data_IF_369551047755
#
_entry.id   IF_369551047755
#
_cell.length_a   1.000
_cell.length_b   1.000
_cell.length_c   1.000
_cell.angle_alpha   90.00
_cell.angle_beta   90.00
_cell.angle_gamma   90.00
#
_symmetry.space_group_name_H-M   'P 1'
#
loop_
_entity.id
_entity.type
_entity.pdbx_description
1 polymer ?
#
# COMPACT_ATOMS: atom_id res chain seq x y z
N UNK A 1 4.42 -20.16 -0.64
CA UNK A 1 3.23 -20.26 -0.32
C UNK A 1 2.12 -21.72 -0.31
N UNK A 2 1.75 -22.65 0.31
CA UNK A 2 1.44 -23.59 -0.09
C UNK A 2 -0.28 -23.69 -0.42
N UNK A 3 -0.91 -23.48 -1.41
CA UNK A 3 -2.05 -23.03 -1.73
C UNK A 3 -3.49 -24.50 -1.14
N UNK A 4 -4.09 -24.39 -0.90
CA UNK A 4 -5.18 -25.51 -0.85
C UNK A 4 -5.40 -26.16 -1.87
N UNK A 5 -5.63 -27.41 -2.29
CA UNK A 5 -5.83 -27.90 -3.52
C UNK A 5 -6.89 -27.43 -4.10
N UNK A 6 -7.84 -27.07 -3.20
CA UNK A 6 -9.25 -26.47 -3.94
C UNK A 6 -8.91 -24.76 -4.07
N UNK A 7 -7.70 -24.52 -4.06
CA UNK A 7 -8.10 -22.74 -4.53
C UNK A 7 -8.53 -23.11 -6.60
N UNK A 8 -9.28 -22.14 -6.28
CA UNK A 8 -9.47 -21.36 -7.47
C UNK A 8 -9.16 -20.16 -8.32
N UNK A 9 -8.52 -20.38 -9.40
CA UNK A 9 -8.05 -18.59 -9.58
C UNK A 9 -9.18 -18.07 -10.08
N UNK A 10 -9.22 -16.88 -9.59
CA UNK A 10 -10.63 -16.08 -9.94
C UNK A 10 -10.08 -14.78 -10.89
N UNK A 11 -10.35 -14.57 -12.23
CA UNK A 11 -10.11 -13.38 -12.86
C UNK A 11 -10.62 -11.95 -12.20
N UNK A 12 -9.55 -11.20 -12.07
CA UNK A 12 -9.92 -9.76 -11.94
C UNK A 12 -10.02 -9.16 -13.04
N UNK A 13 -11.71 -9.04 -12.65
CA UNK A 13 -12.89 -8.23 -13.59
C UNK A 13 -13.42 -6.67 -13.85
N UNK A 14 -13.61 -6.23 -14.80
CA UNK A 14 -14.89 -4.79 -14.32
C UNK A 14 -13.56 -3.77 -14.10
N UNK A 15 -14.31 -3.06 -12.61
CA UNK A 15 -13.93 -1.62 -12.26
C UNK A 15 -12.15 -2.09 -11.35
N UNK A 16 -11.97 -3.37 -10.75
CA UNK A 16 -10.71 -3.71 -10.21
C UNK A 16 -9.54 -3.42 -11.42
N UNK A 17 -10.09 -4.08 -12.27
CA UNK A 17 -9.05 -4.47 -13.84
C UNK A 17 -8.95 -3.00 -14.33
N UNK A 18 -9.47 -2.37 -14.37
CA UNK A 18 -9.38 -0.85 -14.75
C UNK A 18 -8.32 0.28 -14.17
N UNK A 19 -8.97 0.22 -12.60
CA UNK A 19 -7.78 0.01 -11.47
C UNK A 19 -6.34 0.07 -11.55
N UNK A 20 -6.37 -1.21 -12.00
CA UNK A 20 -5.01 -2.17 -11.97
C UNK A 20 -4.54 -0.92 -13.31
N UNK A 21 -4.82 -1.29 -14.42
CA UNK A 21 -4.37 -0.95 -15.81
C UNK A 21 -4.04 0.36 -16.02
N UNK A 22 -4.95 1.56 -14.98
CA UNK A 22 -4.39 2.58 -14.95
C UNK A 22 -3.50 3.26 -14.12
N UNK A 23 -3.42 2.13 -12.68
CA UNK A 23 -2.30 2.04 -12.22
C UNK A 23 -1.09 1.86 -13.16
N UNK A 24 -0.75 1.09 -13.89
CA UNK A 24 0.00 0.50 -14.67
C UNK A 24 1.03 1.54 -15.48
N UNK A 25 -0.29 2.35 -16.36
CA UNK A 25 0.36 3.49 -16.96
C UNK A 25 0.62 4.60 -16.42
N UNK A 26 0.12 5.06 -15.65
CA UNK A 26 0.65 5.99 -14.64
C UNK A 26 1.46 5.76 -13.72
N UNK A 27 2.55 4.73 -13.47
CA UNK A 27 3.44 4.34 -13.02
C UNK A 27 3.12 4.29 -11.30
N UNK A 28 1.90 4.30 -11.10
CA UNK A 28 1.22 4.36 -9.15
C UNK A 28 0.85 2.80 -9.12
N UNK A 29 0.36 3.08 -8.18
CA UNK A 29 0.64 1.84 -7.07
C UNK A 29 -1.05 1.63 -6.23
N UNK A 30 -1.58 0.67 -7.24
CA UNK A 30 -2.85 0.66 -5.92
C UNK A 30 -2.54 -0.45 -4.60
N UNK A 31 -2.71 0.86 -3.87
CA UNK A 31 -3.19 0.19 -2.42
C UNK A 31 -3.83 0.01 -1.72
N UNK A 32 -4.55 -0.71 -0.72
CA UNK A 32 -4.96 -0.94 0.31
C UNK A 32 -4.97 0.18 0.86
N UNK A 33 -6.22 0.74 1.75
CA UNK A 33 -6.87 2.57 2.45
C UNK A 33 -5.81 1.90 3.74
N UNK A 34 -6.35 1.21 4.24
CA UNK A 34 -5.27 0.47 5.48
C UNK A 34 -3.70 0.42 5.53
N UNK A 35 -3.42 0.22 4.37
CA UNK A 35 -2.16 0.41 4.05
C UNK A 35 -1.72 1.49 3.85
N UNK A 36 -1.90 2.69 3.05
CA UNK A 36 -1.79 3.85 3.28
C UNK A 36 -2.03 4.94 4.43
N UNK A 37 -2.84 4.53 5.34
CA UNK A 37 -3.29 4.90 6.53
C UNK A 37 -1.52 4.38 7.42
N UNK A 38 -1.46 3.14 7.32
CA UNK A 38 -0.25 2.93 8.26
C UNK A 38 0.80 3.02 7.46
N UNK A 39 1.18 3.82 6.33
CA UNK A 39 2.30 4.23 5.98
C UNK A 39 2.47 5.73 6.50
N UNK A 40 1.71 6.36 6.49
CA UNK A 40 1.06 7.98 6.81
C UNK A 40 1.84 7.62 8.25
N UNK A 41 0.98 6.89 9.34
CA UNK A 41 1.41 6.77 10.24
C UNK A 41 2.67 6.92 10.69
N UNK A 42 3.51 5.66 9.81
CA UNK A 42 5.00 5.23 9.90
C UNK A 42 5.74 6.54 9.60
N UNK A 43 5.36 7.29 8.55
CA UNK A 43 6.06 8.52 8.11
C UNK A 43 6.10 9.81 9.55
N UNK A 44 5.19 9.92 9.66
CA UNK A 44 4.90 11.20 11.21
C UNK A 44 5.44 10.29 12.10
N UNK A 45 5.50 9.59 12.37
CA UNK A 45 6.50 8.99 13.58
C UNK A 45 8.11 9.13 13.48
N UNK A 46 8.33 8.64 12.46
CA UNK A 46 9.29 9.13 11.85
C UNK A 46 9.80 10.49 11.88
N UNK A 47 9.19 11.35 11.05
CA UNK A 47 9.31 12.87 11.48
C UNK A 47 9.53 13.59 12.93
N UNK A 48 8.84 13.11 13.87
CA UNK A 48 8.69 13.44 14.88
C UNK A 48 9.69 13.19 16.34
N UNK A 49 10.34 11.56 15.42
CA UNK A 49 11.83 11.55 16.56
C UNK A 49 12.50 11.79 15.97
N UNK A 50 13.02 12.94 14.49
CA UNK A 50 14.36 13.63 14.02
C UNK A 50 13.76 15.02 14.59
N UNK A 51 12.65 15.70 14.79
CA UNK A 51 12.40 16.94 15.32
C UNK A 51 12.80 16.74 16.78
N UNK A 52 12.37 15.64 17.44
CA UNK A 52 13.08 15.34 18.77
C UNK A 52 14.44 15.24 19.12
N UNK A 53 15.21 14.90 18.12
CA UNK A 53 16.18 14.87 18.21
C UNK A 53 17.40 15.94 17.95
N UNK A 54 16.67 16.82 16.90
CA UNK A 54 17.18 18.14 17.01
C UNK A 54 16.87 19.24 18.07
N UNK A 55 15.87 19.16 18.60
CA UNK A 55 15.60 19.70 19.47
C UNK A 55 16.22 19.35 20.76
N UNK A 56 17.12 18.40 21.06
CA UNK A 56 17.70 17.73 22.12
C UNK A 56 19.05 17.82 21.74
N UNK A 57 19.64 18.85 20.92
CA UNK A 57 21.39 19.01 20.78
C UNK A 57 21.41 20.57 20.83
#
# INVERSE_FOLDING_TARGET
MKYPIHTESKPVVGESARRLIEAIETGQAVTNERALALAKRIAERRLRKAQNNAQSK
#
